data_IF_547115662807
#
_entry.id   IF_547115662807
#
_cell.length_a   1.000
_cell.length_b   1.000
_cell.length_c   1.000
_cell.angle_alpha   90.00
_cell.angle_beta   90.00
_cell.angle_gamma   90.00
#
_symmetry.space_group_name_H-M   'P 1'
#
loop_
_entity.id
_entity.type
_entity.pdbx_description
1 polymer ?
#
# COMPACT_ATOMS: atom_id res chain seq x y z
N UNK A 1 14.53 32.11 3.74
CA UNK A 1 13.64 32.01 2.78
C UNK A 1 13.26 30.93 3.90
N UNK A 2 12.08 31.01 4.71
CA UNK A 2 11.27 29.68 5.65
C UNK A 2 10.22 29.52 4.31
N UNK A 3 10.03 27.78 4.36
CA UNK A 3 8.68 27.34 4.27
C UNK A 3 9.13 26.31 5.54
N UNK A 4 8.40 26.94 6.79
CA UNK A 4 7.75 25.76 7.84
C UNK A 4 6.40 24.63 7.03
N UNK A 5 5.73 23.66 6.76
CA UNK A 5 5.07 23.11 7.23
C UNK A 5 5.08 21.64 7.48
N UNK A 6 4.81 21.80 9.03
CA UNK A 6 4.68 20.44 9.72
C UNK A 6 3.46 19.57 8.89
N UNK A 7 3.98 18.98 8.93
CA UNK A 7 2.65 17.90 8.61
C UNK A 7 2.62 16.71 9.13
N UNK A 8 1.76 16.37 10.27
CA UNK A 8 2.02 15.38 11.18
C UNK A 8 0.74 14.65 10.22
N UNK A 9 1.27 13.55 9.70
CA UNK A 9 0.40 12.20 9.66
C UNK A 9 0.18 11.49 10.14
N UNK A 10 -0.66 11.70 11.14
CA UNK A 10 -0.49 10.60 12.02
C UNK A 10 -1.32 9.80 11.39
N UNK A 11 -0.80 8.56 10.93
CA UNK A 11 -1.47 7.27 10.40
C UNK A 11 -1.59 6.44 12.02
N UNK A 12 -2.44 6.61 12.32
CA UNK A 12 -3.34 5.66 13.44
C UNK A 12 -3.82 4.53 12.64
N UNK A 13 -3.22 3.16 12.78
CA UNK A 13 -4.13 2.32 12.83
C UNK A 13 -4.12 1.42 11.37
N UNK A 14 -2.32 1.37 10.80
CA UNK A 14 -2.49 0.01 10.02
C UNK A 14 -1.35 -0.69 11.09
N UNK A 15 -1.76 -1.83 10.60
CA UNK A 15 -0.08 -2.77 11.17
C UNK A 15 1.10 -2.70 10.18
N UNK A 16 1.86 -1.98 10.85
CA UNK A 16 3.08 -1.87 10.19
C UNK A 16 4.14 -3.05 9.94
N UNK A 17 3.77 -3.91 9.90
CA UNK A 17 3.99 -5.49 9.77
C UNK A 17 3.94 -6.13 8.13
N UNK A 18 3.04 -4.94 7.34
CA UNK A 18 3.27 -5.37 6.30
C UNK A 18 2.84 -4.29 4.94
N UNK A 19 2.64 -3.27 5.46
CA UNK A 19 2.86 -1.72 4.41
C UNK A 19 3.07 -0.68 5.49
N UNK A 20 3.71 0.52 5.15
CA UNK A 20 3.66 1.88 5.60
C UNK A 20 3.45 2.52 4.88
N UNK A 21 2.51 4.15 5.60
CA UNK A 21 2.54 5.15 4.72
C UNK A 21 3.66 5.95 4.14
N UNK A 22 3.66 6.91 2.84
CA UNK A 22 4.63 6.42 2.20
C UNK A 22 4.66 8.07 1.69
N UNK A 23 4.51 9.15 2.65
CA UNK A 23 3.86 10.65 2.40
C UNK A 23 5.11 11.02 1.37
N UNK A 24 6.15 10.57 1.27
CA UNK A 24 7.17 11.27 0.69
C UNK A 24 8.14 10.18 -0.73
N UNK A 25 7.49 9.30 -0.78
CA UNK A 25 7.86 8.34 -1.81
C UNK A 25 6.59 8.47 -3.05
N UNK A 26 7.02 9.18 -4.51
CA UNK A 26 6.59 8.64 -5.78
C UNK A 26 5.87 6.90 -5.54
N UNK A 27 4.73 7.04 -6.34
CA UNK A 27 3.80 5.37 -6.16
C UNK A 27 4.63 5.52 -7.90
N UNK A 28 5.06 3.89 -7.92
CA UNK A 28 5.34 3.00 -8.74
C UNK A 28 3.88 2.95 -9.72
N UNK A 29 3.03 2.79 -9.31
CA UNK A 29 1.62 2.76 -9.96
C UNK A 29 0.39 2.95 -9.23
N UNK A 30 -0.45 3.54 -9.91
CA UNK A 30 -2.10 3.54 -8.98
C UNK A 30 -3.02 2.40 -9.38
N UNK A 31 -3.60 1.89 -8.69
CA UNK A 31 -4.41 0.37 -8.21
C UNK A 31 -5.74 0.86 -7.89
N UNK A 32 -6.83 1.17 -9.42
CA UNK A 32 -8.05 1.16 -8.89
C UNK A 32 -9.10 0.02 -7.96
N UNK A 33 -9.27 0.25 -6.88
CA UNK A 33 -10.26 -0.84 -6.54
C UNK A 33 -11.69 -0.61 -6.75
N UNK A 34 -12.03 -1.73 -7.26
CA UNK A 34 -14.44 -1.68 -7.65
C UNK A 34 -14.65 -2.51 -7.02
N UNK A 35 -15.93 -2.54 -6.82
CA UNK A 35 -16.50 -3.56 -6.12
C UNK A 35 -16.65 -5.25 -6.47
N UNK A 36 -15.62 -5.63 -7.89
CA UNK A 36 -15.50 -6.25 -8.78
C UNK A 36 -13.98 -7.00 -8.37
N UNK A 37 -13.05 -6.02 -7.44
CA UNK A 37 -11.99 -6.83 -7.48
C UNK A 37 -11.98 -7.41 -6.36
N UNK A 38 -11.13 -8.47 -6.95
CA UNK A 38 -10.71 -9.63 -6.02
C UNK A 38 -9.73 -10.28 -5.48
N UNK A 39 -8.77 -9.41 -6.24
CA UNK A 39 -7.19 -9.76 -6.02
C UNK A 39 -6.33 -8.42 -6.71
N UNK A 40 -5.35 -8.04 -5.94
CA UNK A 40 -4.53 -6.73 -5.92
C UNK A 40 -2.95 -7.59 -6.62
N UNK A 41 -2.13 -7.48 -7.25
CA UNK A 41 -0.92 -7.86 -7.28
C UNK A 41 0.12 -6.50 -6.88
N UNK A 42 1.16 -6.76 -5.75
CA UNK A 42 2.02 -6.25 -5.35
C UNK A 42 3.38 -6.55 -5.61
N UNK A 43 4.51 -5.69 -5.39
CA UNK A 43 5.70 -6.26 -5.11
C UNK A 43 6.40 -5.54 -4.15
N UNK A 44 7.19 -6.66 -3.13
CA UNK A 44 7.81 -6.24 -1.68
C UNK A 44 8.76 -5.37 -2.23
N UNK A 45 8.53 -4.15 -1.03
CA UNK A 45 9.60 -2.90 -1.33
C UNK A 45 8.90 -2.05 -2.51
N UNK A 46 7.82 -2.13 -2.78
CA UNK A 46 6.95 -1.11 -3.91
C UNK A 46 6.20 -0.34 -3.64
N UNK A 47 6.32 0.91 -3.47
CA UNK A 47 5.35 2.11 -2.93
C UNK A 47 3.46 1.93 -4.41
N UNK A 48 2.91 1.72 -3.97
CA UNK A 48 2.08 1.91 -4.49
C UNK A 48 0.46 2.82 -4.21
N UNK A 49 -0.11 3.65 -5.18
CA UNK A 49 -1.05 4.34 -4.40
C UNK A 49 -2.37 3.54 -4.72
N UNK A 50 -3.28 3.27 -3.98
CA UNK A 50 -4.87 2.69 -3.99
C UNK A 50 -5.99 3.59 -3.67
N UNK A 51 -6.71 3.71 -5.22
CA UNK A 51 -7.96 4.60 -5.35
C UNK A 51 -9.10 3.55 -5.25
N UNK A 52 -9.83 3.88 -3.45
CA UNK A 52 -10.72 2.82 -3.02
C UNK A 52 -12.01 3.75 -2.67
N UNK A 53 -13.03 3.67 -2.79
CA UNK A 53 -14.34 4.39 -2.22
C UNK A 53 -14.08 6.00 -2.62
N UNK A 54 -13.33 6.75 -3.54
CA UNK A 54 -13.53 7.45 -4.02
C UNK A 54 -11.97 8.22 -3.49
N UNK A 55 -11.08 7.49 -2.13
CA UNK A 55 -10.08 8.04 -1.75
C UNK A 55 -8.54 7.51 -2.16
N UNK A 56 -7.57 8.12 -1.74
CA UNK A 56 -6.21 7.92 -2.65
C UNK A 56 -5.68 7.22 -1.39
N UNK A 57 -4.85 6.30 -1.27
CA UNK A 57 -4.00 5.71 -0.03
C UNK A 57 -2.63 5.65 -0.64
N UNK A 58 -1.41 6.16 -0.47
CA UNK A 58 0.04 5.63 -0.75
C UNK A 58 0.42 4.91 0.42
N UNK A 59 0.74 3.91 -0.33
CA UNK A 59 1.71 2.81 0.63
C UNK A 59 2.60 1.99 -0.04
N UNK A 60 3.49 2.02 0.71
CA UNK A 60 5.30 1.40 0.84
C UNK A 60 4.76 -0.28 1.39
N UNK A 61 4.88 -1.11 0.42
CA UNK A 61 4.70 -2.84 0.43
C UNK A 61 5.98 -3.36 1.31
N UNK A 62 5.97 -3.12 2.58
CA UNK A 62 7.04 -3.91 3.68
C UNK A 62 6.99 -5.42 3.67
N UNK A 63 6.38 -5.64 3.32
CA UNK A 63 5.69 -7.13 3.21
C UNK A 63 6.85 -8.00 3.82
N UNK A 64 7.39 -8.82 4.94
CA UNK A 64 8.49 -9.21 5.51
C UNK A 64 8.54 -10.74 4.70
N UNK A 65 9.67 -11.29 4.78
CA UNK A 65 10.17 -12.90 4.31
C UNK A 65 9.48 -13.51 4.38
N UNK A 66 8.38 -14.17 3.31
CA UNK A 66 7.77 -15.38 3.15
C UNK A 66 6.44 -14.73 3.34
N UNK A 67 5.81 -13.51 3.20
CA UNK A 67 4.35 -13.32 3.61
C UNK A 67 4.35 -13.09 1.59
N UNK A 68 3.31 -14.30 1.15
CA UNK A 68 2.83 -14.25 -0.39
C UNK A 68 1.48 -13.57 -0.35
N UNK A 69 0.23 -13.69 0.82
CA UNK A 69 -0.65 -12.77 0.58
C UNK A 69 -1.39 -12.33 1.83
N UNK A 70 -1.98 -11.15 1.81
CA UNK A 70 -2.67 -10.09 3.26
C UNK A 70 -3.81 -9.48 2.55
N UNK A 71 -5.08 -9.33 3.75
CA UNK A 71 -6.20 -8.35 3.41
C UNK A 71 -5.97 -6.86 2.76
N UNK A 72 -6.72 -6.33 1.93
CA UNK A 72 -6.63 -5.02 1.54
C UNK A 72 -6.81 -4.17 2.66
N UNK A 73 -7.11 -4.67 3.88
CA UNK A 73 -7.92 -4.31 4.92
C UNK A 73 -6.69 -3.66 5.40
N UNK A 74 -5.09 -3.92 5.58
CA UNK A 74 -4.00 -3.78 5.63
C UNK A 74 -3.40 -3.04 5.44
N UNK A 75 -3.48 -2.35 4.39
CA UNK A 75 -3.00 -0.96 3.20
C UNK A 75 -4.20 0.25 3.42
N UNK A 76 -5.59 -0.20 3.77
CA UNK A 76 -6.51 0.83 3.75
C UNK A 76 -7.18 1.07 5.29
N UNK A 77 -7.80 2.10 5.34
CA UNK A 77 -8.36 2.30 6.83
C UNK A 77 -9.98 0.77 6.96
N UNK A 78 -9.62 0.35 8.12
CA UNK A 78 -11.04 -0.25 7.94
C UNK A 78 -12.54 -0.08 8.32
N UNK A 79 -12.49 1.07 8.18
CA UNK A 79 -13.91 1.91 8.39
C UNK A 79 -14.09 2.06 6.50
N UNK A 80 -13.32 1.40 5.61
CA UNK A 80 -13.54 1.52 4.18
C UNK A 80 -14.65 -0.07 4.54
N UNK A 81 -15.64 -0.28 3.67
CA UNK A 81 -16.28 -1.89 4.06
C UNK A 81 -15.91 -2.12 2.59
N UNK A 82 -14.57 -2.98 2.18
CA UNK A 82 -14.22 -3.94 1.53
C UNK A 82 -14.36 -5.14 1.77
N UNK A 83 -15.01 -6.01 0.76
CA UNK A 83 -15.11 -7.21 0.55
C UNK A 83 -13.60 -8.22 1.23
N UNK A 84 -14.03 -9.53 0.92
CA UNK A 84 -12.20 -10.46 1.13
C UNK A 84 -11.71 -9.92 -0.27
N UNK A 85 -10.85 -8.79 0.10
CA UNK A 85 -9.90 -8.46 -1.35
C UNK A 85 -8.33 -8.94 -0.79
N UNK A 86 -7.79 -9.83 -1.70
CA UNK A 86 -6.59 -10.45 -1.53
C UNK A 86 -5.76 -9.85 -2.09
N UNK A 87 -4.78 -9.01 -1.35
CA UNK A 87 -3.16 -8.67 -1.82
C UNK A 87 -2.25 -9.41 -1.95
N UNK A 88 -2.05 -9.93 -3.18
CA UNK A 88 -0.66 -11.33 -3.36
C UNK A 88 0.48 -10.44 -3.67
N UNK A 89 1.94 -10.41 -2.72
CA UNK A 89 2.85 -10.09 -3.14
C UNK A 89 3.33 -11.19 -3.64
N UNK A 90 4.46 -10.47 -4.42
CA UNK A 90 5.35 -10.82 -5.11
C UNK A 90 6.67 -10.57 -4.68
N UNK A 91 7.57 -11.58 -4.85
CA UNK A 91 8.89 -11.28 -4.38
C UNK A 91 9.63 -10.09 -5.28
N UNK A 92 10.29 -9.02 -4.42
CA UNK A 92 11.14 -8.14 -5.55
C UNK A 92 12.26 -8.85 -6.38
N UNK A 93 11.87 -8.52 -7.46
CA UNK A 93 12.63 -9.12 -8.64
C UNK A 93 14.18 -8.23 -7.87
N UNK A 94 14.91 -9.18 -7.46
CA UNK A 94 16.46 -8.95 -8.05
C UNK A 94 16.59 -8.53 -9.00
N UNK A 95 17.19 -7.22 -9.37
CA UNK A 95 17.73 -6.53 -10.69
C UNK A 95 18.87 -8.12 -10.76
N UNK A 96 18.31 -8.99 -11.92
CA UNK A 96 20.30 -9.17 -12.26
C UNK A 96 20.76 -8.34 -12.87
N UNK A 97 21.70 -7.92 -12.15
CA UNK A 97 22.62 -7.01 -13.01
C UNK A 97 23.29 -8.01 -14.17
N UNK A 98 23.10 -6.86 -15.25
CA UNK A 98 24.30 -7.61 -16.52
C UNK A 98 24.86 -6.35 -16.87
#
# INVERSE_FOLDING_TARGET
MSFVRLALALVAGLPAAVAHAADHAAPARLLHVTPHTRHLSVTEGETVSIRVGGATYTRLIAAPRGVRAFSLSELVPAAIALGEIRVLVAPARRQAGA
#
